data_IF_933075752483
#
_entry.id   IF_933075752483
#
_cell.length_a   1.000
_cell.length_b   1.000
_cell.length_c   1.000
_cell.angle_alpha   90.00
_cell.angle_beta   90.00
_cell.angle_gamma   90.00
#
_symmetry.space_group_name_H-M   'P 1'
#
loop_
_entity.id
_entity.type
_entity.pdbx_description
1 polymer ?
#
# COMPACT_ATOMS: atom_id res chain seq x y z
N UNK A 1 -6.12 1.77 13.19
CA UNK A 1 -5.20 0.87 12.47
C UNK A 1 -5.68 0.19 11.30
N UNK A 2 -5.20 0.24 10.30
CA UNK A 2 -5.79 0.05 8.94
C UNK A 2 -5.09 -0.78 8.00
N UNK A 3 -5.46 -2.06 8.19
CA UNK A 3 -4.98 -3.35 7.62
C UNK A 3 -6.22 -4.23 6.41
N UNK A 4 -6.87 -2.88 5.71
CA UNK A 4 -7.93 -3.35 4.86
C UNK A 4 -6.94 -3.42 3.29
N UNK A 5 -6.76 -4.15 2.94
CA UNK A 5 -5.56 -4.26 1.56
C UNK A 5 -5.91 -5.49 1.13
N UNK A 6 -5.94 -5.93 -0.49
CA UNK A 6 -5.18 -7.24 -0.92
C UNK A 6 -3.59 -7.20 -1.30
N UNK A 7 -3.09 -8.20 -1.08
CA UNK A 7 -1.48 -8.60 -1.13
C UNK A 7 -1.11 -9.16 -2.13
N UNK A 8 -1.95 -10.00 -2.66
CA UNK A 8 -1.63 -11.11 -3.90
C UNK A 8 -0.73 -10.42 -4.98
N UNK A 9 -0.04 -10.54 -4.87
CA UNK A 9 1.13 -9.97 -6.37
C UNK A 9 0.83 -10.45 -7.50
N UNK A 10 0.45 -11.80 -7.58
CA UNK A 10 0.31 -12.49 -9.05
C UNK A 10 -1.56 -12.13 -9.12
N UNK A 11 -2.76 -12.00 -8.34
CA UNK A 11 -3.54 -11.26 -8.57
C UNK A 11 -3.43 -10.09 -9.33
N UNK A 12 -2.91 -9.48 -8.28
CA UNK A 12 -2.45 -7.41 -8.76
C UNK A 12 -2.67 -7.29 -10.19
N UNK A 13 -1.72 -8.65 -10.85
CA UNK A 13 -1.11 -7.91 -11.96
C UNK A 13 -2.38 -8.39 -13.11
N UNK A 14 -3.31 -9.47 -12.53
CA UNK A 14 -4.11 -10.10 -13.17
C UNK A 14 -5.65 -8.82 -13.01
N UNK A 15 -5.65 -8.48 -12.08
CA UNK A 15 -6.89 -7.83 -11.91
C UNK A 15 -6.37 -6.06 -11.33
N UNK A 16 -5.76 -5.51 -11.91
CA UNK A 16 -4.61 -4.52 -11.30
C UNK A 16 -5.71 -3.28 -10.91
N UNK A 17 -6.96 -3.08 -11.49
CA UNK A 17 -7.86 -2.39 -11.39
C UNK A 17 -8.55 -2.39 -9.90
N UNK A 18 -8.75 -3.55 -9.55
CA UNK A 18 -9.18 -4.15 -8.23
C UNK A 18 -8.37 -3.43 -7.24
N UNK A 19 -6.94 -3.64 -7.16
CA UNK A 19 -6.11 -3.57 -6.44
C UNK A 19 -6.15 -2.19 -6.25
N UNK A 20 -5.93 -1.55 -7.08
CA UNK A 20 -6.50 0.27 -7.06
C UNK A 20 -7.99 0.88 -6.67
N UNK A 21 -8.68 0.35 -6.85
CA UNK A 21 -9.86 0.40 -6.13
C UNK A 21 -9.38 0.42 -4.59
N UNK A 22 -9.64 -0.59 -3.91
CA UNK A 22 -9.60 -1.73 -2.78
C UNK A 22 -8.10 -0.64 -1.52
N UNK A 23 -6.96 -0.67 -2.31
CA UNK A 23 -5.58 -0.31 -1.55
C UNK A 23 -5.77 1.19 -1.94
N UNK A 24 -6.23 1.70 -3.23
CA UNK A 24 -5.65 3.02 -2.86
C UNK A 24 -7.14 3.83 -2.91
N UNK A 25 -8.10 3.96 -3.36
CA UNK A 25 -9.52 4.46 -3.81
C UNK A 25 -10.15 4.95 -2.30
N UNK A 26 -10.20 3.40 -1.91
CA UNK A 26 -11.08 2.85 -0.82
C UNK A 26 -10.35 4.04 0.86
N UNK A 27 -8.69 3.13 0.25
CA UNK A 27 -7.51 3.95 1.59
C UNK A 27 -7.95 5.44 1.84
N UNK A 28 -8.39 5.88 0.72
CA UNK A 28 -8.50 7.47 0.49
C UNK A 28 -9.79 8.05 1.21
N UNK A 29 -10.91 7.21 1.05
CA UNK A 29 -12.15 7.43 1.77
C UNK A 29 -12.42 7.53 2.80
N UNK A 30 -11.63 6.54 3.64
CA UNK A 30 -11.63 6.26 5.11
C UNK A 30 -10.93 7.19 5.78
N UNK A 31 -9.56 8.11 5.18
CA UNK A 31 -9.07 9.03 5.51
C UNK A 31 -9.73 10.06 5.27
N UNK A 32 -10.37 10.73 4.70
CA UNK A 32 -11.62 11.68 4.52
C UNK A 32 -12.28 11.58 5.85
N UNK A 33 -13.02 10.34 5.99
CA UNK A 33 -13.83 9.94 7.09
C UNK A 33 -13.10 10.17 8.27
N UNK A 34 -12.02 9.54 8.60
CA UNK A 34 -10.84 10.17 9.52
C UNK A 34 -10.86 11.24 9.84
N UNK A 35 -10.72 12.55 8.85
CA UNK A 35 -10.25 13.77 8.87
C UNK A 35 -11.59 14.63 9.97
N UNK A 36 -12.55 13.96 8.93
CA UNK A 36 -13.91 14.72 9.29
C UNK A 36 -14.90 14.33 10.33
N UNK A 37 -14.14 13.13 11.13
CA UNK A 37 -14.44 12.31 12.23
C UNK A 37 -13.17 13.03 13.65
N UNK A 38 -12.30 13.71 13.30
CA UNK A 38 -11.36 14.09 13.85
C UNK A 38 -9.97 12.90 14.52
N UNK A 39 -9.89 12.21 13.66
CA UNK A 39 -9.78 11.08 14.01
C UNK A 39 -7.68 11.68 13.78
N UNK A 40 -6.96 11.80 15.38
CA UNK A 40 -5.63 12.12 14.63
C UNK A 40 -4.92 11.46 14.68
N UNK A 41 -4.46 10.07 14.97
CA UNK A 41 -3.93 8.93 14.68
C UNK A 41 -4.10 7.99 13.44
N UNK A 42 -3.13 7.54 13.02
CA UNK A 42 -3.55 6.44 12.45
C UNK A 42 -1.92 5.87 11.91
N UNK A 43 -1.93 3.78 11.59
CA UNK A 43 -1.01 3.54 11.25
C UNK A 43 -1.52 2.87 10.52
N UNK A 44 -0.89 2.95 9.03
CA UNK A 44 -1.37 2.40 7.63
C UNK A 44 -0.01 0.76 7.83
N UNK A 45 -0.64 0.28 7.43
CA UNK A 45 0.10 -1.62 6.92
C UNK A 45 0.80 -1.18 5.50
N UNK A 46 1.95 -0.65 5.17
CA UNK A 46 2.50 -0.66 4.39
C UNK A 46 2.95 -2.32 3.84
N UNK A 47 3.94 -2.11 2.81
CA UNK A 47 4.57 -3.91 2.11
C UNK A 47 6.04 -3.15 1.75
N UNK A 48 6.55 -4.55 2.23
CA UNK A 48 8.33 -4.11 1.58
C UNK A 48 7.97 -4.40 -0.06
N UNK A 49 7.08 -4.85 -0.49
CA UNK A 49 6.95 -4.38 -1.97
C UNK A 49 6.79 -3.24 -2.46
N UNK A 50 6.69 -2.01 -2.22
CA UNK A 50 7.21 -0.81 -2.95
C UNK A 50 8.93 -0.76 -3.21
N UNK A 51 9.41 -1.33 -2.12
CA UNK A 51 10.98 -1.45 -2.63
C UNK A 51 11.25 -2.05 -4.37
N UNK A 52 10.35 -3.22 -4.38
CA UNK A 52 10.83 -4.24 -5.30
C UNK A 52 11.94 -5.23 -5.68
N UNK A 53 12.97 -5.16 -6.54
CA UNK A 53 13.85 -6.00 -6.52
C UNK A 53 15.21 -5.04 -5.66
N UNK A 54 15.76 -5.35 -4.44
CA UNK A 54 16.66 -5.09 -3.27
C UNK A 54 18.27 -5.17 -4.36
N UNK A 55 18.91 -3.56 -4.37
CA UNK A 55 20.14 -3.43 -4.42
C UNK A 55 21.30 -3.44 -3.79
N UNK A 56 20.75 -3.75 -2.25
CA UNK A 56 21.26 -4.18 -1.09
C UNK A 56 20.42 -4.86 0.43
N UNK A 57 21.37 -5.77 0.79
CA UNK A 57 20.81 -5.91 1.98
C UNK A 57 21.29 -5.90 3.43
N UNK A 58 20.63 -5.40 4.51
CA UNK A 58 19.63 -5.25 4.53
C UNK A 58 18.82 -3.89 3.81
N UNK A 59 17.37 -4.38 3.89
CA UNK A 59 16.27 -2.73 2.84
C UNK A 59 16.56 -2.29 4.15
N UNK A 60 16.54 -0.67 4.10
CA UNK A 60 16.35 0.02 5.14
C UNK A 60 15.02 1.28 4.09
N UNK A 61 14.43 1.93 4.98
CA UNK A 61 13.46 3.03 4.66
C UNK A 61 13.84 3.69 3.88
N UNK A 62 15.29 3.79 3.56
CA UNK A 62 16.07 5.21 2.30
C UNK A 62 15.73 4.61 0.74
N UNK A 63 15.64 2.75 0.95
CA UNK A 63 16.18 2.07 -0.60
C UNK A 63 14.88 2.52 -1.26
N UNK A 64 15.41 3.14 -2.40
CA UNK A 64 14.47 3.03 -4.10
C UNK A 64 12.76 2.95 -3.90
N UNK A 65 12.01 3.59 -3.85
CA UNK A 65 10.95 2.87 -4.03
C UNK A 65 10.03 2.75 -5.60
N UNK A 66 10.72 1.40 -5.84
CA UNK A 66 10.45 0.68 -7.48
C UNK A 66 9.82 -0.67 -7.83
N UNK A 67 8.32 -0.45 -7.72
CA UNK A 67 7.48 -1.17 -7.40
C UNK A 67 7.62 -2.02 -8.57
N UNK A 68 7.57 -3.44 -8.61
CA UNK A 68 7.21 -4.56 -9.88
C UNK A 68 6.21 -4.90 -10.39
N UNK A 69 4.58 -4.62 -9.31
CA UNK A 69 3.71 -4.86 -9.57
C UNK A 69 2.77 -3.90 -9.03
N UNK A 70 1.30 -4.51 -9.74
CA UNK A 70 0.44 -3.28 -9.11
C UNK A 70 -0.05 -3.41 -7.52
N UNK A 71 0.33 -4.20 -6.92
CA UNK A 71 0.35 -4.35 -4.96
C UNK A 71 1.13 -3.67 -4.84
N UNK A 72 2.64 -3.45 -4.95
CA UNK A 72 3.57 -2.52 -4.90
C UNK A 72 3.57 -1.36 -5.05
#
# INVERSE_FOLDING_TARGET
VHLSAFSLVGESVREPAKYFQNNIANSLSLLDSMVACGVKKFVFSSTAAVYGEPETVPITEDHPKRPQNPYG
#
